data_IF_080830205314
#
_entry.id   IF_080830205314
#
_cell.length_a   1.000
_cell.length_b   1.000
_cell.length_c   1.000
_cell.angle_alpha   90.00
_cell.angle_beta   90.00
_cell.angle_gamma   90.00
#
_symmetry.space_group_name_H-M   'P 1'
#
loop_
_entity.id
_entity.type
_entity.pdbx_description
1 polymer ?
#
# COMPACT_ATOMS: atom_id res chain seq x y z
N UNK A 1 55.09 -16.54 8.46
CA UNK A 1 54.48 -15.45 8.40
C UNK A 1 53.46 -15.87 7.38
N UNK A 2 51.94 -16.03 7.58
CA UNK A 2 51.07 -16.33 6.29
C UNK A 2 50.20 -15.14 6.00
N UNK A 3 51.10 -14.42 4.97
CA UNK A 3 49.95 -13.06 4.40
C UNK A 3 48.43 -13.82 4.28
N UNK A 4 47.41 -13.13 4.73
CA UNK A 4 46.34 -12.77 4.88
C UNK A 4 46.27 -11.88 3.71
N UNK A 5 45.81 -12.86 2.32
CA UNK A 5 45.13 -11.52 1.52
C UNK A 5 43.41 -11.23 2.10
N UNK A 6 42.94 -10.03 2.24
CA UNK A 6 42.40 -9.64 2.53
C UNK A 6 41.70 -9.33 0.87
N UNK A 7 40.54 -10.78 0.56
CA UNK A 7 40.24 -10.37 -0.58
C UNK A 7 39.29 -8.99 -0.65
N UNK A 8 39.57 -8.00 -1.73
CA UNK A 8 39.14 -6.88 -1.80
C UNK A 8 37.23 -7.12 -2.36
N UNK A 9 36.13 -6.96 -1.49
CA UNK A 9 34.69 -6.78 -1.60
C UNK A 9 34.65 -5.94 -2.74
N UNK A 10 33.83 -6.83 -3.97
CA UNK A 10 33.56 -5.83 -5.04
C UNK A 10 32.87 -4.54 -4.45
N UNK A 11 33.08 -3.11 -4.82
CA UNK A 11 32.59 -2.12 -4.25
C UNK A 11 31.20 -1.86 -5.27
N UNK A 12 30.12 -1.90 -4.34
CA UNK A 12 28.74 -2.22 -4.94
C UNK A 12 27.93 -1.02 -3.93
N UNK A 13 27.06 -0.68 -4.28
CA UNK A 13 25.77 0.12 -3.45
C UNK A 13 24.79 -0.58 -3.35
N UNK A 14 23.57 -0.86 -2.39
CA UNK A 14 22.76 -1.22 -1.90
C UNK A 14 22.03 -0.52 -1.87
N UNK A 15 20.96 -0.44 -2.56
CA UNK A 15 19.42 0.53 -3.05
C UNK A 15 18.64 0.13 -2.69
N UNK A 16 17.58 0.65 -1.81
CA UNK A 16 16.23 0.81 -2.45
C UNK A 16 15.45 0.89 -3.59
N UNK A 17 14.45 0.34 -4.39
CA UNK A 17 13.58 -0.22 -5.10
C UNK A 17 12.67 -0.40 -5.10
N UNK A 18 11.65 -0.17 -6.07
CA UNK A 18 9.88 -0.32 -6.02
C UNK A 18 9.88 -1.14 -6.94
N UNK A 19 9.69 -2.46 -6.45
CA UNK A 19 9.07 -3.37 -7.70
C UNK A 19 7.53 -3.52 -7.88
N UNK A 20 7.04 -2.49 -9.35
CA UNK A 20 6.01 -2.44 -9.47
C UNK A 20 5.26 -3.98 -10.17
N UNK A 21 4.21 -4.79 -9.65
CA UNK A 21 3.63 -5.42 -10.81
C UNK A 21 1.81 -5.18 -11.12
N UNK A 22 2.28 -5.06 -12.62
CA UNK A 22 0.61 -4.69 -13.87
C UNK A 22 -0.10 -5.43 -12.90
N UNK A 23 -1.59 -4.90 -12.26
CA UNK A 23 -2.85 -4.94 -12.09
C UNK A 23 -2.51 -5.19 -10.48
N UNK A 24 -1.63 -5.36 -9.58
CA UNK A 24 -1.44 -5.61 -8.46
C UNK A 24 -1.03 -4.46 -7.58
N UNK A 25 0.07 -4.06 -7.93
CA UNK A 25 0.75 -3.08 -7.15
C UNK A 25 1.81 -3.08 -6.75
N UNK A 26 2.78 -3.05 -5.97
CA UNK A 26 4.31 -2.70 -5.67
C UNK A 26 4.53 -3.05 -4.26
N UNK A 27 5.68 -3.20 -4.32
CA UNK A 27 6.67 -3.50 -3.10
C UNK A 27 7.76 -3.01 -3.24
N UNK A 28 8.32 -2.48 -2.04
CA UNK A 28 9.95 -2.21 -1.92
C UNK A 28 10.90 -3.25 -1.08
N UNK A 29 12.23 -2.88 -2.32
CA UNK A 29 13.10 -4.43 -1.99
C UNK A 29 14.52 -3.43 -1.86
N UNK A 30 15.23 -4.28 -1.39
CA UNK A 30 16.41 -3.81 -1.42
C UNK A 30 17.42 -4.91 -2.69
N UNK A 31 17.76 -3.97 -3.73
CA UNK A 31 18.90 -4.32 -4.36
C UNK A 31 20.16 -3.87 -4.32
N UNK A 32 21.01 -4.86 -5.68
CA UNK A 32 22.51 -4.13 -5.40
C UNK A 32 22.64 -3.52 -6.59
N UNK A 33 23.38 -2.04 -6.97
CA UNK A 33 24.07 -1.48 -7.86
C UNK A 33 25.14 -1.74 -8.00
N UNK A 34 25.57 -2.09 -9.42
CA UNK A 34 27.17 -2.43 -9.21
C UNK A 34 27.51 -1.79 -11.16
N UNK A 35 28.48 -1.18 -11.12
CA UNK A 35 28.88 -1.42 -12.80
C UNK A 35 28.07 -1.20 -13.76
N UNK A 36 26.93 -0.13 -13.67
CA UNK A 36 25.48 0.12 -14.26
C UNK A 36 24.73 -0.94 -14.52
N UNK A 37 25.09 -2.14 -13.41
CA UNK A 37 23.72 -3.31 -13.44
C UNK A 37 23.11 -3.38 -11.97
N UNK A 38 21.82 -3.69 -12.08
CA UNK A 38 21.00 -3.84 -11.32
C UNK A 38 20.81 -5.47 -11.06
N UNK A 39 21.30 -5.72 -9.86
CA UNK A 39 20.75 -7.24 -8.83
C UNK A 39 20.06 -7.42 -8.06
N UNK A 40 19.08 -8.08 -8.21
CA UNK A 40 18.10 -8.11 -7.14
C UNK A 40 18.12 -9.97 -6.12
N UNK A 41 18.32 -9.60 -5.14
CA UNK A 41 18.12 -10.70 -4.17
C UNK A 41 17.09 -11.80 -4.88
N UNK A 42 17.58 -13.22 -5.00
CA UNK A 42 16.98 -14.26 -5.57
C UNK A 42 15.80 -14.95 -4.57
N UNK A 43 16.34 -14.99 -3.61
CA UNK A 43 15.79 -15.43 -2.48
C UNK A 43 14.27 -14.74 -2.24
N UNK A 44 14.86 -13.56 -1.98
CA UNK A 44 13.68 -12.73 -1.32
C UNK A 44 12.80 -12.19 -2.42
N UNK A 45 13.19 -11.69 -3.92
CA UNK A 45 12.28 -11.69 -5.10
C UNK A 45 11.19 -13.22 -5.13
N UNK A 46 12.18 -14.05 -5.04
CA UNK A 46 11.10 -15.57 -5.18
C UNK A 46 10.12 -15.68 -4.29
N UNK A 47 10.26 -15.18 -2.94
CA UNK A 47 9.70 -15.72 -1.75
C UNK A 47 8.23 -14.73 -1.58
N UNK A 48 8.83 -13.03 -1.97
CA UNK A 48 7.62 -12.29 -2.43
C UNK A 48 6.78 -12.74 -3.66
N UNK A 49 7.38 -13.49 -4.75
CA UNK A 49 6.77 -13.73 -5.85
C UNK A 49 5.65 -14.98 -5.36
N UNK A 50 6.09 -15.78 -4.33
CA UNK A 50 5.33 -17.03 -3.58
C UNK A 50 6.13 -18.15 -5.01
N UNK A 51 7.45 -17.97 -5.77
CA UNK A 51 8.17 -19.25 -6.26
C UNK A 51 9.19 -19.75 -5.22
N UNK A 52 8.62 -21.28 -5.20
CA UNK A 52 9.24 -22.36 -4.27
C UNK A 52 10.95 -22.37 -4.10
N UNK A 53 11.35 -21.78 -3.27
CA UNK A 53 12.94 -21.59 -3.15
C UNK A 53 13.72 -22.18 -2.15
N UNK A 54 15.26 -22.63 -1.73
CA UNK A 54 15.78 -22.71 -1.47
C UNK A 54 17.19 -22.40 -1.23
N UNK A 55 17.71 -21.48 -0.04
CA UNK A 55 19.05 -21.05 -0.43
C UNK A 55 20.11 -22.05 -0.24
N UNK A 56 20.80 -22.38 -0.44
CA UNK A 56 22.20 -22.88 0.25
C UNK A 56 23.24 -22.31 1.34
N UNK A 57 23.40 -23.26 2.34
CA UNK A 57 23.90 -22.31 3.52
C UNK A 57 25.02 -21.24 3.25
N UNK A 58 25.55 -21.09 2.48
CA UNK A 58 26.77 -20.62 1.85
C UNK A 58 25.98 -19.68 0.92
N UNK A 59 24.93 -19.06 0.60
CA UNK A 59 24.37 -18.05 -0.80
C UNK A 59 25.47 -18.31 -1.98
N UNK A 60 25.65 -19.74 -2.38
CA UNK A 60 26.47 -19.99 -3.24
C UNK A 60 25.19 -20.41 -4.88
N UNK A 61 24.13 -20.74 -4.44
CA UNK A 61 22.99 -21.67 -4.94
C UNK A 61 21.58 -21.27 -4.20
N UNK A 62 20.58 -21.19 -5.43
CA UNK A 62 19.74 -21.36 -5.01
C UNK A 62 18.57 -22.57 -6.10
N UNK A 63 18.37 -23.57 -5.04
CA UNK A 63 17.29 -24.43 -5.80
C UNK A 63 15.65 -23.90 -5.60
N UNK A 64 15.09 -24.72 -6.28
CA UNK A 64 13.71 -25.16 -6.12
C UNK A 64 12.68 -25.57 -7.13
N UNK A 65 11.72 -25.37 -7.12
CA UNK A 65 11.02 -25.68 -8.19
C UNK A 65 9.94 -24.43 -8.47
N UNK A 66 9.70 -24.25 -10.41
CA UNK A 66 8.92 -22.93 -10.97
C UNK A 66 7.82 -23.51 -11.60
N UNK A 67 6.44 -22.97 -10.96
CA UNK A 67 5.11 -23.12 -10.95
C UNK A 67 4.72 -24.22 -11.05
N UNK A 68 5.48 -25.84 -11.11
CA UNK A 68 4.64 -26.78 -11.12
C UNK A 68 6.18 -27.60 -10.44
N UNK A 69 6.08 -28.77 -9.49
CA UNK A 69 6.76 -29.41 -8.66
C UNK A 69 7.83 -30.28 -9.59
N UNK A 70 7.57 -30.46 -11.12
CA UNK A 70 8.31 -31.03 -11.67
C UNK A 70 9.44 -30.48 -12.63
N UNK A 71 9.40 -28.81 -12.32
CA UNK A 71 9.68 -28.44 -13.19
C UNK A 71 11.43 -27.35 -12.21
N UNK A 72 11.68 -28.35 -11.30
CA UNK A 72 12.87 -28.12 -10.12
C UNK A 72 13.50 -26.85 -11.28
N UNK A 73 14.31 -26.00 -10.32
CA UNK A 73 15.27 -25.25 -11.42
C UNK A 73 16.42 -25.33 -9.91
N UNK A 74 17.76 -24.98 -10.34
CA UNK A 74 19.11 -24.94 -9.74
C UNK A 74 19.98 -23.43 -10.37
N UNK A 75 19.78 -22.35 -9.57
CA UNK A 75 20.81 -21.33 -9.68
C UNK A 75 22.27 -21.15 -9.32
N UNK A 76 23.19 -21.62 -9.73
CA UNK A 76 24.76 -21.89 -8.75
C UNK A 76 25.73 -20.98 -9.80
N UNK A 77 26.22 -20.23 -8.31
CA UNK A 77 26.84 -18.89 -8.97
C UNK A 77 28.52 -19.53 -9.25
N UNK A 78 29.07 -20.77 -8.81
CA UNK A 78 29.80 -21.34 -8.22
C UNK A 78 29.93 -22.44 -9.68
N UNK A 79 29.09 -22.87 -10.26
CA UNK A 79 28.64 -23.82 -11.36
C UNK A 79 28.74 -23.25 -12.94
N UNK A 80 28.14 -21.67 -12.72
CA UNK A 80 27.85 -20.33 -13.24
C UNK A 80 27.15 -21.13 -14.29
N UNK A 81 26.08 -21.52 -13.75
CA UNK A 81 24.85 -22.05 -14.82
C UNK A 81 23.52 -22.07 -13.80
N UNK A 82 22.67 -21.90 -14.88
CA UNK A 82 21.12 -22.27 -14.02
C UNK A 82 20.66 -23.27 -14.91
N UNK A 83 19.92 -23.87 -14.48
CA UNK A 83 19.13 -25.54 -14.88
C UNK A 83 17.34 -25.14 -14.51
N UNK A 84 16.51 -24.97 -15.22
CA UNK A 84 15.36 -25.39 -15.15
C UNK A 84 14.39 -26.61 -16.39
N UNK A 85 14.22 -27.63 -15.27
CA UNK A 85 13.79 -28.83 -15.69
C UNK A 85 15.26 -29.76 -16.50
N UNK A 86 15.14 -29.52 -18.05
CA UNK A 86 16.18 -30.05 -18.76
C UNK A 86 16.56 -29.33 -19.43
N UNK A 87 16.67 -27.90 -19.09
CA UNK A 87 17.49 -26.94 -19.79
C UNK A 87 18.30 -26.46 -19.00
N UNK A 88 19.55 -26.07 -20.08
CA UNK A 88 20.70 -25.20 -19.18
C UNK A 88 20.87 -23.74 -19.88
N UNK A 89 21.03 -23.43 -19.01
CA UNK A 89 21.61 -21.78 -19.15
C UNK A 89 22.95 -21.03 -18.66
N UNK A 90 23.42 -21.15 -19.43
CA UNK A 90 25.18 -20.67 -19.19
C UNK A 90 25.32 -19.31 -18.70
N UNK A 91 25.23 -18.95 -17.76
CA UNK A 91 25.74 -17.70 -16.64
C UNK A 91 27.43 -17.03 -16.98
N UNK A 92 27.18 -16.18 -17.36
CA UNK A 92 28.38 -14.97 -17.56
C UNK A 92 29.13 -14.54 -16.03
N UNK A 93 30.50 -14.18 -15.57
CA UNK A 93 30.80 -13.69 -14.27
C UNK A 93 29.70 -13.33 -13.41
N UNK A 94 29.69 -12.08 -14.42
CA UNK A 94 28.54 -11.14 -13.98
C UNK A 94 26.83 -11.37 -13.95
N UNK A 95 26.56 -12.46 -13.70
CA UNK A 95 25.22 -12.65 -14.03
C UNK A 95 24.86 -12.93 -12.36
N UNK A 96 25.89 -13.02 -11.71
CA UNK A 96 25.24 -13.40 -10.69
C UNK A 96 26.12 -13.39 -9.32
N UNK A 97 25.97 -12.54 -8.15
CA UNK A 97 26.46 -11.69 -7.52
C UNK A 97 26.78 -12.68 -5.89
N UNK A 98 27.54 -13.09 -5.59
CA UNK A 98 27.07 -13.93 -3.95
C UNK A 98 27.54 -12.35 -2.74
N UNK A 99 26.80 -12.02 -1.79
CA UNK A 99 27.38 -11.17 -0.92
C UNK A 99 27.23 -11.77 0.27
N UNK A 100 27.37 -11.39 1.46
CA UNK A 100 27.22 -11.97 2.67
C UNK A 100 25.69 -12.07 2.91
N UNK A 101 24.94 -11.39 2.18
CA UNK A 101 23.29 -11.72 2.93
C UNK A 101 22.73 -12.23 1.35
N UNK A 102 22.95 -12.86 0.44
CA UNK A 102 22.62 -13.67 -0.29
C UNK A 102 23.16 -13.84 -1.39
N UNK A 103 22.45 -14.86 -2.52
CA UNK A 103 23.01 -15.11 -3.63
C UNK A 103 21.81 -13.72 -4.49
N UNK A 104 22.41 -12.99 -5.43
CA UNK A 104 21.92 -11.74 -6.12
C UNK A 104 22.17 -12.36 -8.02
N UNK A 105 20.96 -11.80 -8.51
CA UNK A 105 20.98 -12.22 -9.81
C UNK A 105 21.02 -10.86 -10.66
N UNK A 106 21.26 -10.61 -11.90
CA UNK A 106 21.23 -9.67 -12.65
C UNK A 106 20.11 -9.34 -12.93
N UNK A 107 18.76 -8.07 -13.71
CA UNK A 107 17.53 -8.18 -13.28
C UNK A 107 17.18 -8.86 -14.91
N UNK A 108 18.39 -8.74 -15.93
CA UNK A 108 17.90 -9.25 -16.94
C UNK A 108 18.10 -10.77 -17.46
N UNK A 109 18.46 -11.31 -16.45
CA UNK A 109 18.96 -12.98 -15.93
C UNK A 109 17.32 -13.59 -16.21
N UNK A 110 16.89 -12.70 -15.04
CA UNK A 110 15.33 -13.52 -14.87
C UNK A 110 14.65 -13.69 -15.76
N UNK A 111 14.35 -12.58 -16.81
CA UNK A 111 13.74 -12.58 -18.01
C UNK A 111 14.36 -13.75 -19.13
N UNK A 112 15.64 -14.07 -19.08
CA UNK A 112 16.00 -15.01 -19.65
C UNK A 112 15.72 -16.25 -19.08
N UNK A 113 15.69 -16.70 -17.97
CA UNK A 113 15.54 -18.39 -17.33
C UNK A 113 14.23 -18.12 -17.02
N UNK A 114 13.56 -17.42 -16.44
CA UNK A 114 12.43 -17.40 -15.88
C UNK A 114 11.23 -16.70 -16.32
N UNK A 115 11.15 -15.93 -17.47
CA UNK A 115 10.40 -15.61 -18.36
C UNK A 115 9.58 -14.23 -17.28
N UNK A 116 10.74 -13.88 -16.34
CA UNK A 116 10.07 -12.61 -15.23
C UNK A 116 11.06 -11.76 -15.84
N UNK A 117 10.50 -10.46 -16.62
CA UNK A 117 10.92 -9.45 -17.33
C UNK A 117 10.73 -8.03 -16.65
N UNK A 118 12.41 -7.87 -15.44
CA UNK A 118 12.36 -7.16 -15.04
C UNK A 118 12.91 -5.46 -15.32
N UNK A 119 12.27 -4.52 -15.66
CA UNK A 119 12.81 -3.33 -16.11
C UNK A 119 12.92 -2.55 -15.06
N UNK A 120 13.91 -1.57 -14.90
CA UNK A 120 14.42 -0.97 -13.93
C UNK A 120 14.42 0.65 -14.41
N UNK A 121 13.77 1.57 -14.18
CA UNK A 121 13.88 2.68 -14.25
C UNK A 121 14.98 3.18 -12.96
N UNK A 122 15.54 4.21 -13.64
CA UNK A 122 16.63 4.76 -12.49
C UNK A 122 16.02 6.33 -11.99
N UNK A 123 15.50 6.76 -12.55
CA UNK A 123 15.28 8.13 -11.93
C UNK A 123 14.14 7.81 -10.91
N UNK A 124 13.16 6.74 -11.40
CA UNK A 124 11.93 6.24 -10.10
C UNK A 124 12.80 5.52 -9.28
N UNK A 125 13.95 4.84 -9.10
CA UNK A 125 14.42 3.81 -8.49
C UNK A 125 13.14 2.58 -8.49
N UNK A 126 12.53 2.59 -9.75
CA UNK A 126 11.23 1.00 -9.73
C UNK A 126 11.65 0.40 -10.74
N UNK A 127 10.95 -0.84 -10.38
CA UNK A 127 11.87 -2.13 -11.20
C UNK A 127 9.89 -2.51 -11.98
N UNK A 128 9.59 -2.42 -13.30
CA UNK A 128 8.45 -3.29 -13.79
C UNK A 128 8.49 -4.59 -14.09
N UNK A 129 7.73 -5.81 -13.30
CA UNK A 129 8.04 -6.87 -13.37
C UNK A 129 6.52 -6.97 -14.49
N UNK A 130 7.18 -8.15 -15.71
CA UNK A 130 6.67 -8.31 -16.95
C UNK A 130 6.61 -9.85 -16.98
N UNK A 131 5.29 -10.68 -16.94
CA UNK A 131 5.53 -12.04 -16.77
C UNK A 131 3.99 -12.36 -17.60
N UNK A 132 4.27 -13.26 -18.41
CA UNK A 132 3.34 -13.79 -19.25
C UNK A 132 2.44 -15.09 -17.97
N UNK A 133 3.23 -15.88 -17.29
CA UNK A 133 3.15 -16.56 -15.99
C UNK A 133 2.32 -16.09 -14.89
N UNK A 134 0.95 -17.25 -14.56
CA UNK A 134 0.23 -17.38 -14.04
C UNK A 134 1.05 -16.85 -12.74
N UNK A 135 1.23 -16.19 -11.52
CA UNK A 135 2.03 -16.43 -10.77
C UNK A 135 1.61 -16.73 -9.68
N UNK A 136 1.70 -17.41 -8.30
CA UNK A 136 0.58 -17.71 -7.41
C UNK A 136 -0.12 -16.29 -6.51
N UNK A 137 1.16 -15.66 -6.46
CA UNK A 137 1.20 -14.01 -5.51
C UNK A 137 -0.03 -13.11 -6.25
N UNK A 138 0.42 -13.17 -8.02
CA UNK A 138 -0.54 -12.52 -8.57
C UNK A 138 -2.05 -13.01 -8.12
N UNK A 139 -2.31 -14.40 -8.55
CA UNK A 139 -3.76 -15.04 -8.16
C UNK A 139 -4.13 -14.30 -6.82
N UNK A 140 -3.29 -14.69 -5.54
CA UNK A 140 -3.86 -14.32 -4.31
C UNK A 140 -4.18 -12.83 -4.47
N UNK A 141 -3.58 -11.94 -5.00
CA UNK A 141 -3.75 -10.66 -4.77
C UNK A 141 -5.15 -10.20 -5.45
N UNK A 142 -5.05 -10.65 -6.94
CA UNK A 142 -6.48 -10.32 -7.84
C UNK A 142 -7.80 -11.09 -6.82
N UNK A 143 -7.38 -11.64 -5.90
CA UNK A 143 -8.69 -12.62 -5.62
C UNK A 143 -9.18 -11.57 -4.25
N UNK A 144 -7.68 -11.24 -3.47
CA UNK A 144 -8.01 -10.04 -2.40
C UNK A 144 -8.68 -9.12 -2.39
N UNK A 145 -8.18 -8.30 -3.96
CA UNK A 145 -8.72 -7.10 -4.94
C UNK A 145 -10.54 -7.48 -4.93
N UNK A 146 -11.01 -8.18 -5.87
CA UNK A 146 -12.11 -8.25 -5.91
C UNK A 146 -12.87 -9.07 -4.39
N UNK A 147 -12.17 -9.66 -3.70
CA UNK A 147 -13.32 -10.00 -2.36
C UNK A 147 -13.26 -8.24 -1.64
N UNK A 148 -12.36 -7.18 -1.82
CA UNK A 148 -12.67 -5.93 -1.09
C UNK A 148 -13.63 -5.11 -2.24
N UNK A 149 -13.39 -5.21 -3.39
CA UNK A 149 -14.49 -4.59 -4.55
C UNK A 149 -15.99 -5.02 -4.00
N UNK A 150 -16.33 -7.03 -3.83
CA UNK A 150 -17.18 -7.09 -3.79
C UNK A 150 -18.29 -6.71 -2.35
N UNK A 151 -17.38 -6.74 -1.19
CA UNK A 151 -17.73 -6.19 0.23
C UNK A 151 -18.28 -4.44 -0.05
N UNK A 152 -17.34 -3.87 -0.71
CA UNK A 152 -17.86 -2.51 -1.52
C UNK A 152 -19.12 -2.18 -1.81
N UNK A 153 -19.43 -3.12 -2.71
CA UNK A 153 -20.21 -3.65 -3.68
C UNK A 153 -21.56 -3.61 -2.87
N UNK A 154 -22.02 -4.69 -1.95
CA UNK A 154 -22.59 -5.88 -1.34
C UNK A 154 -22.77 -4.76 -0.05
N UNK A 155 -22.13 -3.46 0.30
CA UNK A 155 -22.28 -3.00 1.40
C UNK A 155 -22.41 -3.36 2.98
N UNK A 156 -21.84 -4.63 2.75
CA UNK A 156 -21.15 -5.64 4.06
C UNK A 156 -20.16 -4.54 4.45
N UNK A 157 -20.82 -3.97 5.73
CA UNK A 157 -19.81 -3.20 6.53
C UNK A 157 -18.99 -4.27 7.59
N UNK A 158 -18.08 -5.19 8.04
CA UNK A 158 -17.84 -5.98 8.79
C UNK A 158 -17.67 -4.71 9.91
N UNK A 159 -18.77 -4.91 10.99
CA UNK A 159 -18.54 -4.01 12.36
C UNK A 159 -18.23 -5.13 13.37
N UNK A 160 -17.27 -4.70 14.15
CA UNK A 160 -16.78 -5.69 15.29
C UNK A 160 -18.16 -5.30 16.00
N UNK A 161 -18.94 -4.48 16.33
CA UNK A 161 -20.35 -4.38 17.27
C UNK A 161 -21.54 -3.40 16.87
N UNK A 162 -22.52 -4.28 16.68
CA UNK A 162 -23.70 -3.25 16.14
C UNK A 162 -23.99 -2.68 17.54
N UNK A 163 -24.15 -1.45 18.26
CA UNK A 163 -25.32 -0.86 18.94
C UNK A 163 -26.45 -0.53 18.42
N UNK A 164 -27.27 -0.79 19.01
CA UNK A 164 -29.06 -0.81 19.08
C UNK A 164 -28.90 0.90 19.64
N UNK A 165 -29.29 1.19 18.68
CA UNK A 165 -30.30 2.95 19.12
C UNK A 165 -31.25 2.80 19.94
N UNK A 166 -30.93 3.38 21.25
CA UNK A 166 -31.57 3.78 22.51
C UNK A 166 -32.22 5.00 22.25
N UNK A 167 -33.60 4.73 21.90
CA UNK A 167 -34.34 6.07 22.04
C UNK A 167 -34.90 6.98 23.25
N UNK A 168 -35.26 8.02 23.38
CA UNK A 168 -35.34 8.80 24.65
C UNK A 168 -36.07 9.98 24.15
N UNK A 169 -37.19 10.46 24.94
CA UNK A 169 -38.13 10.99 24.58
C UNK A 169 -37.38 12.86 24.80
N UNK A 170 -36.65 12.87 25.62
CA UNK A 170 -35.74 14.12 25.17
C UNK A 170 -34.55 14.11 25.72
N UNK A 171 -33.29 14.52 25.54
CA UNK A 171 -31.96 14.51 25.33
C UNK A 171 -31.36 15.02 25.43
N UNK A 172 -30.56 16.09 25.97
CA UNK A 172 -29.77 17.49 25.71
C UNK A 172 -28.80 16.89 25.05
N UNK A 173 -28.24 17.64 24.16
CA UNK A 173 -27.22 17.71 23.03
C UNK A 173 -26.38 19.20 23.01
N UNK A 174 -26.27 19.54 22.48
CA UNK A 174 -25.18 20.94 22.50
C UNK A 174 -25.69 22.45 22.08
N UNK A 175 -24.81 22.99 22.91
CA UNK A 175 -25.38 24.75 22.56
C UNK A 175 -24.09 25.65 22.40
N UNK A 176 -24.49 26.33 20.85
CA UNK A 176 -23.64 27.23 20.72
C UNK A 176 -23.75 28.51 20.36
N UNK A 177 -23.33 29.48 20.64
CA UNK A 177 -23.53 30.87 20.37
C UNK A 177 -22.75 31.95 19.97
N UNK A 178 -23.01 32.49 19.50
CA UNK A 178 -21.90 33.59 18.73
C UNK A 178 -22.55 35.16 18.67
N UNK A 179 -21.70 36.47 19.44
CA UNK A 179 -22.52 37.50 19.32
C UNK A 179 -20.98 38.32 18.65
N UNK A 180 -21.82 39.00 17.78
CA UNK A 180 -20.13 40.06 16.98
C UNK A 180 -21.03 41.01 17.04
N UNK A 181 -20.09 42.18 17.40
CA UNK A 181 -20.57 43.63 17.33
C UNK A 181 -19.39 44.23 16.35
N UNK A 182 -19.92 45.57 15.39
CA UNK A 182 -19.17 45.88 14.59
C UNK A 182 -19.41 47.58 14.50
N UNK A 183 -18.42 48.14 14.82
CA UNK A 183 -18.51 49.64 15.06
C UNK A 183 -17.68 50.93 14.28
N UNK A 184 -18.42 51.79 13.47
CA UNK A 184 -17.46 52.14 12.49
C UNK A 184 -17.83 54.06 12.56
N UNK A 185 -16.38 54.62 12.72
CA UNK A 185 -16.61 55.93 12.78
C UNK A 185 -17.24 56.77 11.93
N UNK A 186 -19.03 57.87 11.80
CA UNK A 186 -19.82 58.24 11.17
C UNK A 186 -20.75 57.05 10.98
N UNK A 187 -20.05 55.98 10.49
CA UNK A 187 -21.23 54.59 10.43
C UNK A 187 -22.19 54.24 11.34
N UNK A 188 -23.49 53.16 10.99
CA UNK A 188 -24.42 52.71 12.30
C UNK A 188 -23.74 51.27 12.46
N UNK A 189 -24.02 51.30 13.76
CA UNK A 189 -23.56 50.53 14.68
C UNK A 189 -24.33 49.02 14.17
N UNK A 190 -23.46 48.03 14.29
CA UNK A 190 -24.23 46.83 13.65
C UNK A 190 -24.02 45.20 14.84
N UNK A 191 -24.76 44.74 15.49
CA UNK A 191 -24.48 43.72 16.27
C UNK A 191 -25.30 42.55 15.69
N UNK A 192 -25.11 41.29 15.62
CA UNK A 192 -25.38 39.65 15.40
C UNK A 192 -24.98 38.77 16.26
N UNK A 193 -26.00 38.20 16.79
CA UNK A 193 -26.35 37.27 17.80
C UNK A 193 -26.46 35.55 17.00
N UNK A 194 -25.92 34.68 16.77
CA UNK A 194 -26.47 33.55 16.80
C UNK A 194 -26.71 32.51 17.99
N UNK A 195 -27.67 31.42 17.91
CA UNK A 195 -27.72 30.64 19.12
C UNK A 195 -28.04 29.13 18.13
N UNK A 196 -27.08 28.07 18.14
CA UNK A 196 -27.34 26.53 17.57
C UNK A 196 -27.92 25.96 19.06
N UNK A 197 -28.69 25.06 18.84
CA UNK A 197 -29.11 24.10 19.62
C UNK A 197 -29.73 22.45 19.30
N UNK A 198 -28.42 21.75 19.29
CA UNK A 198 -28.56 20.60 18.87
C UNK A 198 -29.14 19.37 19.88
N UNK A 199 -30.05 18.74 20.09
CA UNK A 199 -31.12 17.86 21.01
C UNK A 199 -31.56 16.75 20.33
N UNK A 200 -32.22 15.83 20.91
CA UNK A 200 -32.55 14.46 21.05
C UNK A 200 -34.13 15.08 21.48
N UNK A 201 -35.39 14.80 20.82
CA UNK A 201 -36.24 15.12 20.79
C UNK A 201 -37.36 13.83 20.54
N UNK A 202 -37.83 13.49 20.92
CA UNK A 202 -39.64 12.40 20.86
C UNK A 202 -38.42 11.54 19.64
N UNK A 203 -37.39 10.67 19.83
CA UNK A 203 -36.56 9.93 19.51
C UNK A 203 -35.76 10.55 18.15
N UNK A 204 -35.98 11.34 17.72
CA UNK A 204 -35.59 12.41 16.65
C UNK A 204 -34.50 13.42 16.81
N UNK A 205 -33.70 13.32 15.50
CA UNK A 205 -32.61 15.03 16.01
C UNK A 205 -33.14 15.82 15.89
N UNK A 206 -33.23 17.12 16.37
CA UNK A 206 -33.22 18.16 16.62
C UNK A 206 -32.20 18.91 16.27
N UNK A 207 -32.55 20.43 15.46
CA UNK A 207 -31.53 21.34 15.13
C UNK A 207 -32.09 22.65 15.05
N UNK A 208 -31.71 23.58 16.06
CA UNK A 208 -32.67 24.67 16.11
C UNK A 208 -31.25 25.87 15.65
N UNK A 209 -31.61 27.13 15.00
CA UNK A 209 -30.63 27.87 14.90
C UNK A 209 -31.51 28.96 14.87
N UNK A 210 -31.21 29.73 16.07
CA UNK A 210 -31.54 31.22 16.10
C UNK A 210 -30.65 32.59 15.59
N UNK A 211 -31.13 33.51 14.77
CA UNK A 211 -30.36 34.40 14.33
C UNK A 211 -30.86 35.69 14.76
N UNK A 212 -30.41 36.66 15.05
CA UNK A 212 -30.50 37.73 15.72
C UNK A 212 -29.68 39.02 14.59
N UNK A 213 -30.40 40.11 14.36
CA UNK A 213 -29.54 41.19 13.99
C UNK A 213 -30.11 42.57 14.52
N UNK A 214 -29.07 43.39 15.26
CA UNK A 214 -29.49 45.09 15.51
C UNK A 214 -30.65 45.91 14.15
N UNK A 215 -30.25 45.11 13.24
CA UNK A 215 -30.45 46.13 11.72
C UNK A 215 -32.05 45.69 11.38
N UNK A 216 -32.66 44.07 11.53
CA UNK A 216 -33.42 43.43 10.95
C UNK A 216 -34.09 42.80 12.31
N UNK A 217 -33.65 42.69 13.31
CA UNK A 217 -34.23 41.92 14.11
C UNK A 217 -34.55 40.49 13.97
N UNK A 218 -35.49 39.80 14.46
CA UNK A 218 -35.26 38.89 14.99
C UNK A 218 -36.25 38.44 13.40
N UNK A 219 -35.61 37.92 12.32
CA UNK A 219 -36.46 37.67 10.92
C UNK A 219 -37.00 36.41 11.00
N UNK A 220 -38.00 35.78 10.29
CA UNK A 220 -38.46 34.79 10.82
C UNK A 220 -37.61 33.77 9.21
N UNK A 221 -37.37 34.29 8.54
CA UNK A 221 -36.55 33.81 7.46
C UNK A 221 -35.13 33.20 7.51
N UNK A 222 -34.73 33.93 8.91
CA UNK A 222 -33.56 33.80 9.25
C UNK A 222 -33.10 32.46 10.11
N UNK A 223 -34.31 32.14 10.88
CA UNK A 223 -34.29 30.94 11.73
C UNK A 223 -34.35 29.82 10.71
N UNK A 224 -33.98 28.74 11.60
CA UNK A 224 -33.79 27.38 10.91
C UNK A 224 -34.24 26.61 11.93
N UNK A 225 -35.38 25.50 11.57
CA UNK A 225 -35.62 24.82 12.70
C UNK A 225 -36.00 23.34 11.96
N UNK A 226 -35.24 22.35 12.20
CA UNK A 226 -35.02 20.93 11.70
C UNK A 226 -35.28 19.56 12.93
N UNK A 227 -36.40 19.29 12.52
CA UNK A 227 -36.66 17.65 12.93
C UNK A 227 -36.76 16.52 12.33
N UNK A 228 -35.83 15.74 12.40
CA UNK A 228 -35.75 14.34 11.77
C UNK A 228 -35.76 13.06 12.49
N UNK A 229 -36.47 12.17 12.21
CA UNK A 229 -36.81 11.08 12.25
C UNK A 229 -36.19 10.03 11.25
N UNK A 230 -35.26 9.04 11.77
CA UNK A 230 -34.72 8.09 10.95
C UNK A 230 -34.88 6.93 11.31
N UNK A 231 -35.79 5.76 10.68
CA UNK A 231 -36.02 4.72 11.10
C UNK A 231 -34.86 4.00 9.68
N UNK A 232 -34.34 3.35 10.04
CA UNK A 232 -33.02 2.41 8.67
C UNK A 232 -33.60 0.85 8.82
N UNK A 233 -34.57 0.49 9.59
CA UNK A 233 -34.92 -0.83 9.16
C UNK A 233 -34.76 -1.45 7.86
#
# INVERSE_FOLDING_TARGET
>A
MVNAMAQQEPEYDEIGVFLMIQGVGGFEMNAVYMDDKLYLPVGELFGFLKINHELSKNYDSVSGFFLKEQNRYLISHTGQVATVGNEKYPLDKTSLLRTANGLYMRNDVFGRIFGLYLSFNFRSMSIELKTHHELPVIKELRLAVMRKNVSRLKGEVTVDTTLKRQYHPARGGMVDWSVISSQSEGGRSDTRASLGLGAELLGGETNIMLNYSSRTGFEERQQYYRWRWANND
#
